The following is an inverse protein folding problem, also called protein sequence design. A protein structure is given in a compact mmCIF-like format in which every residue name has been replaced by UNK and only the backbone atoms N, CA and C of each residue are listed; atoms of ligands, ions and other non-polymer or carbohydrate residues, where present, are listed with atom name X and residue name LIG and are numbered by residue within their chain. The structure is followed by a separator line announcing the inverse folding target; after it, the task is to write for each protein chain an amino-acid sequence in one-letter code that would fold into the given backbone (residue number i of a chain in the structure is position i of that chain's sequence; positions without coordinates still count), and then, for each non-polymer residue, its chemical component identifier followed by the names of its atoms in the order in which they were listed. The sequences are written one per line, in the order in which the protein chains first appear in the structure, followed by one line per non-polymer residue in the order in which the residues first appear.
data_IF_069434497222
#
_entry.id   IF_069434497222
#
_cell.length_a   1.000
_cell.length_b   1.000
_cell.length_c   1.000
_cell.angle_alpha   90.00
_cell.angle_beta   90.00
_cell.angle_gamma   90.00
#
_symmetry.space_group_name_H-M   'P 1'
#
loop_
_entity.id
_entity.type
_entity.pdbx_description
1 polymer ?
#
# COMPACT_ATOMS: atom_id res chain seq x y z
N UNK A 1 6.24 7.41 4.87
CA UNK A 1 6.11 7.43 6.61
C UNK A 1 7.20 6.39 6.75
N UNK A 2 7.76 6.67 8.30
CA UNK A 2 8.47 5.70 9.14
C UNK A 2 8.10 4.22 9.22
N UNK A 3 8.53 3.24 8.98
CA UNK A 3 7.70 2.39 9.76
C UNK A 3 7.52 2.37 11.60
N UNK A 4 7.98 2.81 11.85
CA UNK A 4 7.76 3.03 13.80
C UNK A 4 6.72 4.65 13.38
N UNK A 5 6.47 5.18 12.75
CA UNK A 5 5.84 6.17 12.67
C UNK A 5 3.92 5.34 11.88
N UNK A 6 4.10 4.39 11.02
CA UNK A 6 3.07 3.35 10.46
C UNK A 6 2.60 3.14 11.76
N UNK A 7 3.06 2.32 12.52
CA UNK A 7 2.75 1.14 13.74
C UNK A 7 2.31 2.02 14.80
N UNK A 8 2.83 3.26 14.67
CA UNK A 8 1.99 4.00 15.87
C UNK A 8 0.98 4.68 15.58
N UNK A 9 0.39 4.89 14.26
CA UNK A 9 -0.82 5.78 13.97
C UNK A 9 -1.74 4.85 13.16
N UNK A 10 -1.87 3.76 12.77
CA UNK A 10 -2.59 2.64 12.17
C UNK A 10 -2.65 1.54 12.73
N UNK A 11 -3.43 0.62 12.90
CA UNK A 11 -4.59 -0.41 13.44
C UNK A 11 -4.62 -1.59 12.74
N UNK A 12 -4.40 -2.85 13.45
CA UNK A 12 -4.95 -4.00 12.10
C UNK A 12 -6.33 -3.68 11.88
N UNK A 13 -7.38 -2.87 12.43
CA UNK A 13 -8.75 -2.65 11.64
C UNK A 13 -8.54 -2.30 10.48
N UNK A 14 -7.77 -0.78 10.49
CA UNK A 14 -7.31 0.21 9.55
C UNK A 14 -6.86 -1.08 7.93
N UNK A 15 -6.06 -1.72 8.53
CA UNK A 15 -5.27 -3.17 7.82
C UNK A 15 -6.20 -3.49 6.58
N UNK A 16 -7.44 -4.28 7.48
CA UNK A 16 -8.28 -4.71 6.83
C UNK A 16 -9.61 -3.84 6.13
N UNK A 17 -9.53 -2.43 6.37
CA UNK A 17 -10.48 -1.73 5.90
C UNK A 17 -9.71 -1.48 4.41
N UNK A 18 -8.58 -1.39 4.81
CA UNK A 18 -7.69 -0.79 3.67
C UNK A 18 -7.52 -1.77 2.28
N UNK A 19 -7.49 -2.77 2.77
CA UNK A 19 -7.24 -3.69 2.11
C UNK A 19 -8.56 -4.78 1.56
N UNK A 20 -9.65 -4.49 2.29
CA UNK A 20 -10.61 -5.26 1.84
C UNK A 20 -10.88 -6.00 0.40
N UNK A 21 -9.83 -5.22 -0.63
CA UNK A 21 -10.42 -5.56 -1.95
C UNK A 21 -9.54 -6.79 -2.26
N UNK A 22 -8.69 -6.78 -1.52
CA UNK A 22 -6.98 -7.83 -1.68
C UNK A 22 -7.43 -9.14 -0.61
N UNK A 23 -6.71 -10.17 -1.18
CA UNK A 23 -6.64 -11.29 -0.01
C UNK A 23 -5.14 -11.12 0.09
N UNK A 24 -5.47 -11.09 1.79
CA UNK A 24 -3.66 -10.79 2.15
C UNK A 24 -3.30 -10.98 3.36
N UNK A 25 -2.59 -11.57 3.92
CA UNK A 25 -2.19 -11.56 5.81
C UNK A 25 -2.74 -9.76 6.51
N UNK A 26 -3.30 -9.79 7.71
CA UNK A 26 -4.06 -8.91 7.88
C UNK A 26 -3.61 -8.38 9.59
N UNK A 27 -2.38 -9.27 9.78
CA UNK A 27 -2.10 -9.21 11.39
C UNK A 27 -0.75 -7.96 11.85
N UNK A 28 -0.66 -7.82 12.72
CA UNK A 28 0.28 -6.68 13.82
C UNK A 28 1.59 -6.43 12.65
N UNK A 29 2.06 -7.56 12.30
CA UNK A 29 3.53 -7.63 11.98
C UNK A 29 3.41 -6.83 10.82
N UNK A 30 2.60 -6.45 10.04
CA UNK A 30 2.60 -5.98 8.66
C UNK A 30 1.76 -4.32 8.37
N UNK A 31 1.48 -3.77 9.72
CA UNK A 31 1.31 -2.76 10.06
C UNK A 31 1.56 -1.54 9.25
N UNK A 32 3.06 -1.95 9.43
CA UNK A 32 4.02 -0.82 8.76
C UNK A 32 3.79 -0.68 7.01
N UNK A 33 2.75 -1.96 6.35
CA UNK A 33 3.04 -2.03 5.11
C UNK A 33 1.53 -1.48 4.29
N UNK A 34 0.56 -0.80 5.74
CA UNK A 34 -0.81 -0.08 4.91
C UNK A 34 -0.44 0.48 4.41
N UNK A 35 -1.69 0.50 3.46
CA UNK A 35 -1.31 1.35 1.67
C UNK A 35 -0.97 3.16 2.04
N UNK A 36 -1.81 3.48 3.13
CA UNK A 36 -1.49 4.50 3.42
C UNK A 36 0.02 5.11 4.36
N UNK A 37 0.91 4.04 4.68
CA UNK A 37 2.13 4.24 4.37
C UNK A 37 2.85 4.94 3.84
N UNK A 38 2.51 4.35 2.42
CA UNK A 38 3.22 4.65 1.37
C UNK A 38 2.33 6.02 0.37
N UNK A 39 3.40 6.70 -0.54
CA UNK A 39 2.68 7.77 -1.38
C UNK A 39 1.91 7.06 -1.87
N UNK A 40 0.84 8.09 -2.94
CA UNK A 40 -0.21 7.45 -3.73
C UNK A 40 1.14 7.24 -5.55
N UNK A 41 0.05 6.10 -5.66
CA UNK A 41 1.04 5.63 -6.71
C UNK A 41 0.94 6.22 -8.06
N UNK A 42 -0.54 6.78 -8.11
CA UNK A 42 -1.27 7.50 -9.00
C UNK A 42 -0.27 8.95 -9.17
N UNK A 43 -0.31 10.12 -8.28
CA UNK A 43 0.78 10.96 -8.47
C UNK A 43 2.43 10.80 -7.93
N UNK A 44 3.05 9.74 -8.02
CA UNK A 44 4.46 9.41 -8.36
C UNK A 44 4.50 8.97 -9.98
N UNK A 45 3.27 8.01 -10.24
CA UNK A 45 3.35 8.26 -11.67
C UNK A 45 3.19 9.31 -12.80
N UNK A 46 2.31 10.33 -12.34
CA UNK A 46 2.26 11.59 -12.98
C UNK A 46 3.18 12.86 -12.82
N UNK A 47 3.77 12.58 -11.75
CA UNK A 47 5.44 13.25 -11.47
C UNK A 47 6.54 12.87 -12.86
N UNK A 48 6.05 11.77 -13.00
CA UNK A 48 7.48 11.01 -13.98
C UNK A 48 6.92 11.02 -15.72
N UNK A 49 5.56 11.22 -16.10
CA UNK A 49 5.24 11.52 -17.26
C UNK A 49 5.53 11.61 -18.45
N UNK A 50 6.57 12.67 -17.95
CA UNK A 50 7.57 12.89 -19.50
C UNK A 50 8.54 11.88 -19.50
N UNK A 51 9.04 11.10 -18.64
CA UNK A 51 9.89 10.49 -18.90
C UNK A 51 10.11 8.61 -19.08
N UNK A 52 8.56 8.60 -18.72
CA UNK A 52 8.26 7.23 -18.67
C UNK A 52 6.82 6.98 -19.27
N UNK A 53 6.66 5.92 -20.11
CA UNK A 53 5.57 5.46 -20.72
C UNK A 53 4.31 4.45 -20.07
N UNK A 54 3.07 4.79 -19.40
CA UNK A 54 2.02 3.48 -19.12
C UNK A 54 2.10 2.42 -19.83
N UNK A 55 2.79 1.76 -19.76
CA UNK A 55 2.20 0.64 -20.66
C UNK A 55 0.84 -0.25 -20.01
N UNK A 56 0.63 -0.72 -19.07
CA UNK A 56 -0.60 -1.51 -18.72
C UNK A 56 -0.42 -0.81 -17.01
N UNK A 57 -2.21 -1.12 -16.29
CA UNK A 57 -2.42 -0.55 -15.06
C UNK A 57 -2.83 -2.12 -14.52
N UNK A 58 -1.99 -2.32 -13.67
CA UNK A 58 -2.45 -3.99 -12.64
C UNK A 58 -2.85 -3.76 -11.32
N UNK A 59 -4.07 -3.86 -11.33
CA UNK A 59 -5.07 -3.69 -9.85
C UNK A 59 -4.76 -5.40 -9.41
N UNK A 60 -4.07 -5.25 -8.05
CA UNK A 60 -3.68 -6.18 -6.76
C UNK A 60 -5.34 -7.33 -6.63
N UNK A 61 -5.00 -8.63 -6.29
CA UNK A 61 -6.06 -9.17 -5.64
C UNK A 61 -5.75 -10.36 -4.82
N UNK A 62 -3.97 -10.55 -5.08
CA UNK A 62 -3.62 -11.32 -3.77
C UNK A 62 -2.06 -10.76 -3.21
N UNK A 63 -1.72 -10.68 -1.68
CA UNK A 63 -1.07 -10.05 -1.65
C UNK A 63 -0.37 -11.59 -0.47
N UNK A 64 1.23 -12.05 -1.17
CA UNK A 64 1.79 -12.73 -0.19
C UNK A 64 2.76 -12.47 0.63
N UNK A 65 3.26 -12.48 1.61
CA UNK A 65 4.53 -11.70 2.36
C UNK A 65 4.94 -12.77 3.37
N UNK A 66 6.59 -13.36 3.19
CA UNK A 66 7.72 -13.67 3.33
C UNK A 66 7.76 -13.42 4.69
#
# INVERSE_FOLDING_TARGET
MSRTAAKKRFTVADQIRATAHVECRKDNEVIDEIPMAYKDIDAVMAAQASLVEIVHTLRQVVCVKG
#
